data_IF_243478092245
#
_entry.id   IF_243478092245
#
_cell.length_a   1.000
_cell.length_b   1.000
_cell.length_c   1.000
_cell.angle_alpha   90.00
_cell.angle_beta   90.00
_cell.angle_gamma   90.00
#
_symmetry.space_group_name_H-M   'P 1'
#
loop_
_entity.id
_entity.type
_entity.pdbx_description
1 polymer ?
#
# COMPACT_ATOMS: atom_id res chain seq x y z
N UNK A 1 -44.81 25.88 24.49
CA UNK A 1 -43.93 24.71 24.20
C UNK A 1 -42.78 25.22 23.16
N UNK A 2 -41.43 25.70 23.15
CA UNK A 2 -40.46 25.74 22.44
C UNK A 2 -39.33 25.17 22.79
N UNK A 3 -38.91 24.11 21.64
CA UNK A 3 -38.04 23.39 22.04
C UNK A 3 -36.76 23.84 21.81
N UNK A 4 -35.55 23.94 22.75
CA UNK A 4 -34.27 24.84 23.10
C UNK A 4 -33.55 24.38 21.68
N UNK A 5 -33.05 25.14 20.74
CA UNK A 5 -32.18 24.97 19.38
C UNK A 5 -31.17 24.01 20.12
N UNK A 6 -30.76 22.80 20.01
CA UNK A 6 -29.57 21.89 20.34
C UNK A 6 -28.48 22.54 19.20
N UNK A 7 -27.31 23.12 19.92
CA UNK A 7 -26.17 23.45 19.10
C UNK A 7 -25.46 21.90 19.41
N UNK A 8 -25.48 21.73 18.03
CA UNK A 8 -24.62 20.10 17.98
C UNK A 8 -22.92 20.83 17.85
N UNK A 9 -22.14 21.31 18.37
CA UNK A 9 -20.93 21.41 18.22
C UNK A 9 -20.60 20.24 18.07
N UNK A 10 -20.08 19.90 16.54
CA UNK A 10 -19.33 18.82 16.34
C UNK A 10 -18.09 19.54 15.88
N UNK A 11 -16.98 18.91 16.69
CA UNK A 11 -15.74 19.03 16.66
C UNK A 11 -15.41 18.68 15.48
N UNK A 12 -14.43 19.55 14.43
CA UNK A 12 -14.15 19.26 12.98
C UNK A 12 -12.74 18.73 13.40
N UNK A 13 -12.95 17.68 13.39
CA UNK A 13 -11.80 16.48 13.45
C UNK A 13 -10.96 16.74 12.00
N UNK A 14 -9.48 17.95 12.31
CA UNK A 14 -8.67 17.79 11.36
C UNK A 14 -8.64 16.35 10.66
N UNK A 15 -9.08 16.80 9.53
CA UNK A 15 -8.83 15.46 8.19
C UNK A 15 -6.67 15.55 8.23
N UNK A 16 -6.75 14.78 8.98
CA UNK A 16 -5.26 14.43 8.91
C UNK A 16 -5.22 13.48 7.57
N UNK A 17 -4.24 14.51 6.25
CA UNK A 17 -4.03 14.29 4.74
C UNK A 17 -3.67 12.72 5.32
N UNK A 18 -3.77 11.73 5.58
CA UNK A 18 -3.61 10.78 5.67
C UNK A 18 -2.67 9.66 4.44
N UNK A 19 -1.84 9.80 4.62
CA UNK A 19 -0.41 9.22 3.34
C UNK A 19 -0.97 7.59 3.49
N UNK A 20 -1.97 7.36 3.94
CA UNK A 20 -2.26 6.11 3.81
C UNK A 20 -2.04 5.04 2.78
N UNK A 21 -1.74 5.94 1.73
CA UNK A 21 -1.69 5.08 0.12
C UNK A 21 -0.69 4.20 -0.28
N UNK A 22 -0.80 3.54 -0.36
CA UNK A 22 0.39 2.59 -1.53
C UNK A 22 0.78 3.53 -2.75
N UNK A 23 2.05 3.70 -2.29
CA UNK A 23 2.70 4.46 -3.75
C UNK A 23 1.97 4.17 -5.16
N UNK A 24 1.57 5.68 -5.65
CA UNK A 24 1.36 5.17 -6.87
C UNK A 24 1.60 4.83 -8.21
N UNK A 25 2.57 4.31 -8.01
CA UNK A 25 3.51 3.21 -9.14
C UNK A 25 3.75 2.04 -8.86
N UNK A 26 2.90 2.06 -7.62
CA UNK A 26 2.27 -0.08 -7.60
C UNK A 26 0.90 0.30 -7.35
N UNK A 27 0.34 1.02 -8.08
CA UNK A 27 -1.36 0.74 -8.79
C UNK A 27 -1.35 0.70 -10.15
N UNK A 28 -2.54 -0.17 -10.14
CA UNK A 28 -2.94 -0.37 -11.58
C UNK A 28 -2.35 0.11 -13.13
N UNK A 29 -2.54 1.01 -13.19
CA UNK A 29 -2.05 1.97 -14.34
C UNK A 29 -0.74 1.76 -14.62
N UNK A 30 0.38 2.29 -13.59
CA UNK A 30 2.04 1.82 -13.35
C UNK A 30 2.23 0.14 -13.90
N UNK A 31 1.39 -0.64 -13.77
CA UNK A 31 1.21 -1.95 -13.17
C UNK A 31 0.83 -2.22 -14.63
N UNK A 32 0.87 -2.09 -15.69
CA UNK A 32 -0.05 -2.39 -17.34
C UNK A 32 1.49 -2.20 -18.43
N UNK A 33 1.88 -1.43 -17.59
CA UNK A 33 3.38 -1.33 -18.30
C UNK A 33 4.81 -2.59 -18.08
N UNK A 34 4.49 -3.20 -16.98
CA UNK A 34 5.39 -4.12 -16.59
C UNK A 34 5.08 -5.50 -16.66
N UNK A 35 6.18 -6.41 -17.60
CA UNK A 35 6.04 -7.62 -18.10
C UNK A 35 4.83 -8.35 -17.45
N UNK A 36 4.32 -9.28 -17.91
CA UNK A 36 3.29 -9.81 -16.92
C UNK A 36 2.83 -9.27 -15.53
N UNK A 37 2.09 -7.76 -15.75
CA UNK A 37 1.39 -6.86 -15.16
C UNK A 37 2.28 -7.16 -13.34
N UNK A 38 3.50 -6.92 -13.83
CA UNK A 38 4.46 -6.64 -12.10
C UNK A 38 4.29 -7.93 -11.54
N UNK A 39 4.10 -9.22 -11.91
CA UNK A 39 3.70 -10.29 -11.60
C UNK A 39 4.51 -11.47 -11.72
N UNK A 40 5.11 -12.48 -10.81
CA UNK A 40 6.31 -13.46 -10.87
C UNK A 40 6.16 -14.19 -9.24
N UNK A 41 7.56 -14.74 -9.16
CA UNK A 41 7.89 -15.67 -7.83
C UNK A 41 8.28 -14.94 -7.20
N UNK A 42 7.58 -14.86 -5.85
CA UNK A 42 8.43 -13.74 -4.97
C UNK A 42 10.01 -14.34 -4.26
N UNK A 43 11.35 -13.93 -4.69
CA UNK A 43 12.41 -14.65 -4.02
C UNK A 43 12.44 -14.75 -2.20
N UNK A 44 11.67 -14.64 -1.27
CA UNK A 44 11.96 -14.58 -0.12
C UNK A 44 10.69 -15.56 0.04
N UNK A 45 9.21 -15.59 -0.30
CA UNK A 45 8.28 -16.33 0.50
C UNK A 45 7.65 -17.50 -1.04
N UNK A 46 8.18 -17.37 -2.23
CA UNK A 46 8.17 -18.35 -3.27
C UNK A 46 6.82 -18.16 -4.15
N UNK A 47 5.77 -17.72 -3.16
CA UNK A 47 4.60 -17.09 -3.91
C UNK A 47 4.78 -17.04 -5.24
N UNK A 48 4.00 -17.70 -6.25
CA UNK A 48 4.00 -17.58 -7.32
C UNK A 48 2.33 -16.68 -8.21
N UNK A 49 2.60 -16.36 -9.01
CA UNK A 49 2.06 -14.78 -9.66
C UNK A 49 1.43 -13.85 -8.82
N UNK A 50 2.30 -13.49 -8.05
CA UNK A 50 2.20 -12.69 -7.18
C UNK A 50 3.03 -11.19 -7.63
N UNK A 51 2.44 -10.12 -7.15
CA UNK A 51 2.87 -8.65 -7.80
C UNK A 51 4.01 -8.62 -6.78
N UNK A 52 5.36 -8.45 -7.79
CA UNK A 52 6.45 -8.30 -6.80
C UNK A 52 7.00 -6.46 -7.19
N UNK A 53 6.82 -5.83 -6.49
CA UNK A 53 6.77 -4.27 -6.76
C UNK A 53 7.41 -3.52 -5.80
N UNK A 54 8.03 -3.92 -4.47
CA UNK A 54 8.67 -3.76 -3.59
C UNK A 54 10.25 -3.77 -3.30
N UNK A 55 11.03 -3.00 -3.24
CA UNK A 55 11.85 -3.09 -3.14
C UNK A 55 12.29 -3.24 -1.99
N UNK A 56 13.38 -4.95 -1.61
CA UNK A 56 13.88 -5.27 -0.38
C UNK A 56 15.83 -5.31 -0.27
N UNK A 57 16.56 -4.91 0.57
CA UNK A 57 17.62 -5.65 0.07
C UNK A 57 17.34 -6.76 0.90
N UNK A 58 17.98 -8.31 0.29
CA UNK A 58 17.93 -9.24 0.79
C UNK A 58 19.36 -9.36 1.68
N UNK A 59 20.02 -10.48 2.29
CA UNK A 59 20.52 -10.74 3.28
C UNK A 59 21.84 -10.90 2.61
N UNK A 60 22.07 -10.89 1.13
CA UNK A 60 23.14 -11.27 0.12
C UNK A 60 23.40 -9.87 -0.11
N UNK A 61 23.74 -8.47 0.20
CA UNK A 61 22.69 -7.05 -0.48
C UNK A 61 22.20 -6.89 -1.68
N UNK A 62 21.71 -7.52 -2.47
CA UNK A 62 21.31 -7.80 -3.79
C UNK A 62 19.97 -6.98 -3.21
N UNK A 63 19.56 -6.21 -4.06
CA UNK A 63 18.14 -5.23 -4.20
C UNK A 63 17.27 -5.95 -5.26
N UNK A 64 16.58 -6.86 -4.45
CA UNK A 64 15.06 -7.76 -5.00
C UNK A 64 14.24 -6.76 -5.07
N UNK A 65 13.31 -6.93 -6.03
CA UNK A 65 11.56 -7.01 -6.13
C UNK A 65 10.67 -8.00 -5.35
N UNK A 66 10.35 -7.88 -3.91
CA UNK A 66 9.23 -8.44 -3.45
C UNK A 66 8.11 -8.12 -3.78
N UNK A 67 7.17 -9.37 -2.89
CA UNK A 67 5.71 -9.01 -2.88
C UNK A 67 5.17 -8.53 -1.52
N UNK A 68 4.14 -8.05 -1.60
CA UNK A 68 3.34 -7.30 -0.84
C UNK A 68 3.38 -7.38 0.46
N UNK A 69 3.42 -9.20 1.20
CA UNK A 69 3.64 -10.06 2.18
C UNK A 69 4.72 -9.75 2.87
N UNK A 70 5.76 -9.74 1.75
CA UNK A 70 7.12 -9.79 2.32
C UNK A 70 7.50 -8.51 2.89
N UNK A 71 6.74 -7.32 2.20
CA UNK A 71 7.04 -6.12 2.52
C UNK A 71 6.13 -5.71 3.89
N UNK A 72 4.86 -6.00 3.93
CA UNK A 72 4.01 -6.37 5.27
C UNK A 72 4.51 -6.44 6.17
N UNK A 73 5.33 -7.70 6.58
CA UNK A 73 6.21 -8.78 7.65
C UNK A 73 7.13 -8.04 8.52
N UNK A 74 6.96 -6.61 9.28
CA UNK A 74 7.79 -6.54 10.02
C UNK A 74 6.58 -7.25 11.64
#
# INVERSE_FOLDING_TARGET
MLRPFREYNVPLHPYTKGTNGMAKSNRGKALWKLPSRGRGTCPVCRATRIKLLYTRTLEDGVKAKVCKRCRAGA
#
